data_IF_702654500082
#
_entry.id   IF_702654500082
#
_cell.length_a   1.000
_cell.length_b   1.000
_cell.length_c   1.000
_cell.angle_alpha   90.00
_cell.angle_beta   90.00
_cell.angle_gamma   90.00
#
_symmetry.space_group_name_H-M   'P 1'
#
loop_
_entity.id
_entity.type
_entity.pdbx_description
1 polymer ?
#
# COMPACT_ATOMS: atom_id res chain seq x y z
N UNK A 1 -5.73 10.57 23.26
CA UNK A 1 -5.91 10.27 22.66
C UNK A 1 -6.00 9.69 22.12
N UNK A 2 -5.86 9.78 21.63
CA UNK A 2 -6.08 9.50 20.78
C UNK A 2 -6.06 8.57 20.63
N UNK A 3 -6.78 7.41 20.63
CA UNK A 3 -6.75 6.84 20.16
C UNK A 3 -7.72 6.73 19.04
N UNK A 4 -8.45 7.26 18.75
CA UNK A 4 -8.91 7.12 17.60
C UNK A 4 -7.88 6.87 16.73
N UNK A 5 -6.95 7.64 16.57
CA UNK A 5 -6.19 7.70 15.29
C UNK A 5 -5.46 6.30 15.17
N UNK A 6 -6.02 5.50 15.97
CA UNK A 6 -4.84 4.22 15.49
C UNK A 6 -5.87 3.37 14.74
N UNK A 7 -6.78 3.71 14.33
CA UNK A 7 -7.23 2.64 13.06
C UNK A 7 -6.29 2.34 12.13
N UNK A 8 -5.83 3.33 11.65
CA UNK A 8 -4.42 3.14 10.30
C UNK A 8 -3.22 3.88 10.84
N UNK A 9 -2.29 3.03 10.77
CA UNK A 9 -1.10 3.08 10.99
C UNK A 9 -0.38 3.97 9.99
N UNK A 10 -0.74 4.15 9.07
CA UNK A 10 -0.16 4.91 7.86
C UNK A 10 -0.86 5.85 7.48
N UNK A 11 -0.03 7.02 7.67
CA UNK A 11 -0.73 8.38 7.75
C UNK A 11 -1.08 8.61 6.52
N UNK A 12 -2.49 9.30 6.66
CA UNK A 12 -2.82 9.79 5.47
C UNK A 12 -2.62 10.68 4.29
N UNK A 13 -1.48 11.32 4.66
CA UNK A 13 -1.10 12.35 3.66
C UNK A 13 0.06 11.44 3.06
N UNK A 14 0.02 10.07 3.20
CA UNK A 14 0.80 9.45 2.21
C UNK A 14 -0.10 9.10 0.88
N UNK A 15 -1.48 9.29 0.81
CA UNK A 15 -2.03 8.87 -0.28
C UNK A 15 -1.98 10.05 -1.12
N UNK A 16 -1.60 9.00 -2.25
CA UNK A 16 -1.58 9.70 -3.67
C UNK A 16 -0.17 9.88 -4.00
N UNK A 17 0.87 9.36 -3.27
CA UNK A 17 2.18 9.50 -3.16
C UNK A 17 2.68 8.00 -3.39
N UNK A 18 4.07 7.85 -4.14
CA UNK A 18 4.41 7.19 -4.71
C UNK A 18 5.13 6.41 -3.33
N UNK A 19 4.97 4.84 -3.08
CA UNK A 19 5.20 4.04 -2.06
C UNK A 19 5.73 2.77 -2.27
N UNK A 20 6.64 1.98 -1.69
CA UNK A 20 7.18 0.46 -1.96
C UNK A 20 6.23 -0.11 -0.81
N UNK A 21 5.87 -1.09 -1.41
CA UNK A 21 5.01 -2.24 -0.21
C UNK A 21 5.90 -3.24 -0.19
N UNK A 22 6.23 -4.39 0.76
CA UNK A 22 6.48 -5.17 1.34
C UNK A 22 5.29 -5.63 1.59
N UNK A 23 5.18 -6.90 1.22
CA UNK A 23 3.58 -7.90 1.61
C UNK A 23 4.29 -8.88 1.35
N UNK A 24 3.63 -10.09 2.09
CA UNK A 24 3.35 -11.43 1.84
C UNK A 24 2.85 -12.04 0.86
N UNK A 25 3.34 -13.06 0.18
CA UNK A 25 2.41 -13.80 -0.98
C UNK A 25 2.57 -15.30 -0.71
N UNK A 26 1.38 -15.79 -0.08
CA UNK A 26 2.03 -17.32 0.07
C UNK A 26 3.02 -17.20 0.99
N UNK A 27 4.44 -18.37 1.07
CA UNK A 27 5.23 -18.14 1.79
C UNK A 27 6.40 -17.02 1.73
N UNK A 28 6.11 -16.62 0.65
CA UNK A 28 7.03 -15.47 -0.33
C UNK A 28 6.97 -14.42 0.63
N UNK A 29 7.72 -13.41 0.60
CA UNK A 29 7.81 -11.95 0.75
C UNK A 29 7.90 -11.28 -0.72
N UNK A 30 7.20 -10.40 -0.77
CA UNK A 30 7.12 -9.84 -2.00
C UNK A 30 7.24 -7.92 -1.95
N UNK A 31 7.80 -7.44 -2.98
CA UNK A 31 7.39 -5.87 -3.02
C UNK A 31 6.66 -5.60 -4.12
N UNK A 32 6.17 -4.31 -4.08
CA UNK A 32 5.06 -3.61 -4.99
C UNK A 32 5.70 -2.42 -4.67
N UNK A 33 5.95 -1.37 -5.89
CA UNK A 33 5.55 -0.13 -6.38
C UNK A 33 4.76 0.57 -6.52
N UNK A 34 3.89 1.18 -6.38
CA UNK A 34 2.53 1.93 -6.90
C UNK A 34 2.54 3.46 -5.71
N UNK A 35 1.19 3.87 -5.86
CA UNK A 35 0.96 4.80 -5.82
C UNK A 35 -0.12 4.74 -4.64
N UNK A 36 -0.32 5.42 -3.54
CA UNK A 36 -1.25 4.98 -2.74
C UNK A 36 -2.55 5.59 -2.65
N UNK A 37 -3.37 4.35 -3.45
CA UNK A 37 -5.24 5.37 -3.17
C UNK A 37 -5.74 5.09 -2.21
N UNK A 38 -5.89 4.49 -1.17
CA UNK A 38 -6.69 4.07 -0.40
C UNK A 38 -5.96 3.79 1.26
N UNK A 39 -6.79 3.86 2.41
CA UNK A 39 -6.08 3.18 3.53
C UNK A 39 -7.11 3.00 4.17
N UNK A 40 -7.59 2.07 4.92
CA UNK A 40 -8.97 1.92 5.53
C UNK A 40 -7.98 1.25 6.38
N UNK A 41 -9.69 0.61 7.13
CA UNK A 41 -9.56 -0.47 8.34
C UNK A 41 -9.39 -1.89 7.92
N UNK A 42 -9.27 -2.31 6.79
CA UNK A 42 -9.44 -3.84 6.01
C UNK A 42 -7.83 -4.14 5.29
N UNK A 43 -7.54 -2.74 4.86
CA UNK A 43 -6.10 -2.14 4.14
C UNK A 43 -5.57 -1.57 3.57
N UNK A 44 -4.95 -1.96 2.39
CA UNK A 44 -4.66 -0.61 1.68
C UNK A 44 -4.91 -1.00 0.16
N UNK A 45 -5.02 0.04 -0.76
CA UNK A 45 -5.39 -0.16 -2.20
C UNK A 45 -3.76 0.56 -2.51
N UNK A 46 -3.16 0.13 -3.89
CA UNK A 46 -2.10 0.72 -4.34
C UNK A 46 -2.69 0.64 -5.76
N UNK A 47 -2.35 1.59 -6.70
CA UNK A 47 -2.41 1.98 -7.95
C UNK A 47 -1.10 1.36 -8.64
N UNK A 48 -0.80 0.19 -9.21
CA UNK A 48 0.46 -0.32 -9.69
C UNK A 48 0.52 0.25 -11.19
N UNK A 49 1.80 0.76 -11.36
CA UNK A 49 1.62 1.08 -12.80
C UNK A 49 1.80 -0.19 -13.50
N UNK A 50 0.89 0.29 -15.14
CA UNK A 50 1.11 -0.79 -16.43
C UNK A 50 2.68 -0.87 -16.78
N UNK A 51 2.80 -1.93 -17.34
CA UNK A 51 4.11 -2.22 -18.17
C UNK A 51 3.50 -2.90 -19.30
N UNK A 52 3.81 -2.56 -20.33
CA UNK A 52 4.01 -2.83 -21.79
C UNK A 52 2.64 -2.85 -22.24
N UNK A 53 2.16 -4.00 -21.98
CA UNK A 53 0.84 -4.20 -22.50
C UNK A 53 -0.30 -4.48 -21.33
N UNK A 54 -0.14 -4.25 -20.15
CA UNK A 54 -0.46 -3.90 -18.61
C UNK A 54 -1.25 -2.88 -18.21
N UNK A 55 -2.10 -2.35 -18.53
CA UNK A 55 -2.34 -1.05 -17.46
C UNK A 55 -2.39 -0.64 -16.15
N UNK A 56 -2.16 0.54 -15.88
CA UNK A 56 -2.47 0.33 -14.17
C UNK A 56 -3.56 0.03 -13.78
N UNK A 57 -3.75 -0.35 -12.21
CA UNK A 57 -4.92 -1.06 -12.08
C UNK A 57 -4.43 -0.86 -10.45
N UNK A 58 -5.73 -0.75 -9.81
CA UNK A 58 -5.42 -0.77 -8.33
C UNK A 58 -5.42 -2.68 -7.83
N UNK A 59 -4.63 -2.22 -6.57
CA UNK A 59 -5.00 -3.74 -6.40
C UNK A 59 -4.70 -3.49 -4.53
N UNK A 60 -5.77 -4.17 -3.67
CA UNK A 60 -5.91 -4.34 -2.54
C UNK A 60 -4.98 -5.11 -2.17
N UNK A 61 -4.35 -4.66 -0.61
CA UNK A 61 -3.38 -5.58 0.25
C UNK A 61 -4.04 -5.54 1.84
N UNK A 62 -4.98 -6.98 1.66
CA UNK A 62 -5.41 -6.86 3.19
C UNK A 62 -3.71 -6.04 4.39
N UNK A 63 -4.29 -5.54 5.62
CA UNK A 63 -3.24 -5.30 6.91
C UNK A 63 -2.21 -6.83 7.28
N UNK A 64 -3.15 -8.02 7.10
CA UNK A 64 -2.76 -9.09 7.20
C UNK A 64 -1.65 -9.76 6.42
N UNK A 65 -1.59 -9.00 4.93
CA UNK A 65 -0.17 -9.34 4.20
C UNK A 65 0.75 -8.28 4.24
N UNK A 66 0.28 -7.10 4.71
CA UNK A 66 1.18 -5.79 4.64
C UNK A 66 2.61 -6.19 5.61
N UNK A 67 3.82 -6.19 5.48
CA UNK A 67 4.83 -6.49 6.02
C UNK A 67 5.50 -4.83 6.70
N UNK A 68 5.40 -3.88 5.42
CA UNK A 68 5.91 -2.61 5.47
C UNK A 68 5.64 -1.76 4.40
N UNK A 69 5.18 -0.68 4.80
CA UNK A 69 4.61 0.67 3.39
C UNK A 69 5.87 1.78 3.77
N UNK A 70 6.43 2.25 3.04
CA UNK A 70 7.40 3.16 2.77
C UNK A 70 7.11 4.13 1.76
N UNK A 71 7.06 5.67 1.85
CA UNK A 71 6.89 6.39 1.04
C UNK A 71 8.34 6.69 0.42
N UNK A 72 8.53 6.38 -1.15
CA UNK A 72 9.36 6.71 -1.75
C UNK A 72 9.71 7.59 -1.68
N UNK A 73 10.60 8.41 -1.95
CA UNK A 73 10.92 9.86 -1.97
C UNK A 73 11.62 10.27 -3.32
N UNK A 74 11.22 11.08 -4.20
CA UNK A 74 11.66 11.26 -4.90
C UNK A 74 12.67 12.25 -5.83
#
# INVERSE_FOLDING_TARGET
MSEASRSTPIPETWIGHAVELVFVSGSSTEYANGYLEEVNDRGIVLTVEGHGEHPARPLFYPWGAVIQLAETSD
#
